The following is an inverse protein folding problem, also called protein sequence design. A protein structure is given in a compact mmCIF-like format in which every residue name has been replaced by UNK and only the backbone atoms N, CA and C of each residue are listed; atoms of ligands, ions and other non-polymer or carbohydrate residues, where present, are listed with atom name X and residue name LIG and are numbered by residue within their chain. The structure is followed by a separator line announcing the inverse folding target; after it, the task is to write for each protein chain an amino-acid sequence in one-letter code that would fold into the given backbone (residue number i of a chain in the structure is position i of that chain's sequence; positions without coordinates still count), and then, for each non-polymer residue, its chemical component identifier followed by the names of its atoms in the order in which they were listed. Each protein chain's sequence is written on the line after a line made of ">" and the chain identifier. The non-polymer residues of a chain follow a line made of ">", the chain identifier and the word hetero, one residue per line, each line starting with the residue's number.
data_IF_279494788850
#
_entry.id   IF_279494788850
#
_cell.length_a   1.000
_cell.length_b   1.000
_cell.length_c   1.000
_cell.angle_alpha   90.00
_cell.angle_beta   90.00
_cell.angle_gamma   90.00
#
_symmetry.space_group_name_H-M   'P 1'
#
loop_
_entity.id
_entity.type
_entity.pdbx_description
1 polymer ?
#
# COMPACT_ATOMS: atom_id res chain seq x y z
N UNK A 1 11.56 1.26 -47.41
CA UNK A 1 11.84 -0.63 -47.10
C UNK A 1 10.42 -0.60 -46.32
N UNK A 2 9.18 -1.13 -46.57
CA UNK A 2 8.68 -1.53 -45.69
C UNK A 2 8.68 -2.68 -45.33
N UNK A 3 8.23 -3.29 -44.02
CA UNK A 3 7.80 -4.72 -43.62
C UNK A 3 6.65 -4.68 -42.57
N UNK A 4 5.65 -4.70 -43.59
CA UNK A 4 4.46 -5.61 -42.37
C UNK A 4 4.45 -6.64 -41.98
N UNK A 5 4.26 -6.72 -41.25
CA UNK A 5 4.14 -8.27 -40.19
C UNK A 5 2.72 -8.21 -39.71
N UNK A 6 2.44 -9.39 -39.83
CA UNK A 6 0.98 -10.02 -40.46
C UNK A 6 0.43 -10.76 -39.06
N UNK A 7 -1.22 -10.30 -38.73
CA UNK A 7 -1.59 -10.80 -37.41
C UNK A 7 -1.71 -12.12 -37.65
N UNK A 8 -1.56 -12.98 -36.84
CA UNK A 8 -2.25 -14.44 -37.02
C UNK A 8 -3.06 -14.25 -35.54
N UNK A 9 -4.38 -14.15 -35.97
CA UNK A 9 -5.29 -14.65 -34.99
C UNK A 9 -5.77 -15.81 -35.04
N UNK A 10 -5.74 -16.82 -33.69
CA UNK A 10 -5.90 -18.52 -33.39
C UNK A 10 -7.39 -18.43 -33.04
N UNK A 11 -8.40 -18.42 -33.46
CA UNK A 11 -9.48 -18.81 -32.65
C UNK A 11 -9.58 -20.54 -32.26
N UNK A 12 -9.72 -20.51 -30.86
CA UNK A 12 -9.64 -21.98 -30.05
C UNK A 12 -11.53 -21.72 -29.94
N UNK A 13 -12.10 -22.78 -31.07
CA UNK A 13 -13.06 -23.49 -30.65
C UNK A 13 -13.26 -24.42 -30.01
N UNK A 14 -14.22 -23.97 -28.45
CA UNK A 14 -14.27 -25.04 -27.51
C UNK A 14 -15.79 -25.55 -27.96
N UNK A 15 -15.49 -26.68 -27.98
CA UNK A 15 -16.77 -28.03 -27.66
C UNK A 15 -17.04 -28.40 -26.43
N UNK A 16 -18.62 -28.47 -26.58
CA UNK A 16 -19.33 -28.13 -25.35
C UNK A 16 -20.05 -29.67 -25.52
N UNK A 17 -19.43 -30.60 -24.67
CA UNK A 17 -19.98 -32.32 -24.22
C UNK A 17 -21.42 -32.03 -22.92
N UNK A 18 -21.84 -32.01 -23.32
CA UNK A 18 -23.26 -32.26 -22.61
C UNK A 18 -23.04 -33.57 -22.11
N UNK A 19 -23.09 -34.49 -20.42
CA UNK A 19 -23.98 -35.69 -20.27
C UNK A 19 -24.74 -35.52 -19.48
N UNK A 20 -25.75 -36.03 -19.41
CA UNK A 20 -27.11 -36.54 -18.86
C UNK A 20 -27.18 -36.83 -17.80
N UNK A 21 -28.46 -36.81 -16.89
CA UNK A 21 -29.02 -37.07 -15.51
C UNK A 21 -29.02 -38.57 -15.81
N UNK A 22 -28.43 -38.96 -14.08
CA UNK A 22 -29.48 -40.09 -13.93
C UNK A 22 -30.09 -40.15 -12.52
N UNK A 23 -31.04 -40.59 -12.51
CA UNK A 23 -32.30 -40.73 -11.48
C UNK A 23 -31.93 -41.87 -10.87
N UNK A 24 -31.65 -41.77 -9.55
CA UNK A 24 -32.02 -43.22 -8.94
C UNK A 24 -32.94 -42.76 -7.83
N UNK A 25 -34.21 -43.77 -8.11
CA UNK A 25 -35.29 -43.89 -6.93
C UNK A 25 -34.93 -44.45 -5.69
N UNK A 26 -35.51 -43.58 -4.39
CA UNK A 26 -36.52 -44.74 -3.30
C UNK A 26 -35.53 -46.09 -3.15
N UNK A 27 -36.07 -45.63 -1.77
CA UNK A 27 -36.12 -46.91 -0.63
C UNK A 27 -35.99 -46.45 0.98
N UNK A 28 -37.27 -46.30 1.01
CA UNK A 28 -37.84 -45.98 2.28
C UNK A 28 -37.70 -47.22 3.30
N UNK A 29 -37.39 -46.88 4.58
CA UNK A 29 -37.08 -48.02 5.81
C UNK A 29 -37.07 -47.08 6.93
N UNK A 30 -38.19 -46.62 8.00
CA UNK A 30 -38.36 -46.76 9.46
C UNK A 30 -37.44 -46.48 10.63
N UNK A 31 -37.39 -45.95 11.39
CA UNK A 31 -37.64 -45.93 13.22
C UNK A 31 -36.66 -45.75 13.52
N UNK A 32 -36.23 -45.10 14.23
CA UNK A 32 -36.53 -44.85 15.76
C UNK A 32 -36.09 -43.35 16.52
N UNK A 33 -36.71 -42.90 16.97
CA UNK A 33 -36.45 -41.59 17.65
C UNK A 33 -35.93 -41.75 18.99
N UNK A 34 -34.65 -41.04 19.21
CA UNK A 34 -33.84 -40.73 20.20
C UNK A 34 -33.62 -39.09 20.52
N UNK A 35 -34.25 -38.72 21.17
CA UNK A 35 -33.92 -37.03 21.87
C UNK A 35 -32.73 -36.44 21.44
N UNK A 36 -32.96 -35.68 20.36
CA UNK A 36 -31.34 -34.86 20.42
C UNK A 36 -31.55 -33.62 21.45
N UNK A 37 -30.90 -33.30 22.22
CA UNK A 37 -30.76 -32.30 22.86
C UNK A 37 -30.39 -31.54 21.93
N UNK A 38 -31.08 -30.31 21.93
CA UNK A 38 -31.24 -29.22 21.23
C UNK A 38 -29.72 -28.27 21.56
N UNK A 39 -28.46 -28.57 21.58
CA UNK A 39 -27.12 -27.80 22.11
C UNK A 39 -27.41 -26.46 20.68
N UNK A 40 -28.04 -25.71 21.49
CA UNK A 40 -27.98 -23.76 20.68
C UNK A 40 -26.60 -23.75 19.94
N UNK A 41 -26.50 -23.38 19.08
CA UNK A 41 -24.80 -22.99 18.30
C UNK A 41 -24.39 -22.41 18.75
N UNK A 42 -23.34 -22.56 19.80
CA UNK A 42 -22.61 -21.20 20.66
C UNK A 42 -21.76 -20.45 19.69
N UNK A 43 -22.62 -19.12 19.44
CA UNK A 43 -21.98 -18.04 18.97
C UNK A 43 -20.20 -17.67 19.07
N UNK A 44 -19.55 -18.57 18.01
CA UNK A 44 -18.46 -18.13 18.35
C UNK A 44 -18.50 -16.84 18.06
N UNK A 45 -18.27 -15.61 19.19
CA UNK A 45 -17.82 -14.71 19.20
C UNK A 45 -16.19 -14.32 18.78
N UNK A 46 -16.25 -14.32 17.33
CA UNK A 46 -15.21 -13.61 16.38
C UNK A 46 -14.65 -12.81 17.36
N UNK A 47 -13.52 -12.90 17.93
CA UNK A 47 -12.15 -11.80 18.87
C UNK A 47 -11.84 -11.22 17.34
N UNK A 48 -12.43 -10.46 17.12
CA UNK A 48 -11.40 -9.26 15.92
C UNK A 48 -10.03 -9.35 16.73
N UNK A 49 -9.22 -10.13 16.37
CA UNK A 49 -7.71 -9.88 16.26
C UNK A 49 -7.56 -8.71 15.77
N UNK A 50 -7.14 -7.32 16.61
CA UNK A 50 -6.63 -6.21 16.41
C UNK A 50 -5.28 -6.67 15.95
N UNK A 51 -4.94 -6.94 14.14
CA UNK A 51 -3.73 -6.79 13.39
C UNK A 51 -3.25 -5.40 14.08
N UNK A 52 -2.29 -5.89 14.80
CA UNK A 52 -0.99 -4.50 15.55
C UNK A 52 -0.72 -4.41 13.78
N UNK A 53 -1.01 -2.94 12.89
CA UNK A 53 -0.03 -2.74 12.18
C UNK A 53 1.11 -2.22 12.43
N UNK A 54 1.59 -3.42 12.14
CA UNK A 54 3.50 -3.31 12.20
C UNK A 54 3.90 -1.83 11.50
N UNK A 55 4.36 -1.08 12.19
CA UNK A 55 5.22 0.12 11.74
C UNK A 55 6.20 -0.45 11.00
N UNK A 56 5.66 -0.01 9.31
CA UNK A 56 6.70 0.10 8.38
C UNK A 56 7.65 0.76 8.49
N UNK A 57 9.06 0.65 8.31
CA UNK A 57 10.51 1.28 8.64
C UNK A 57 11.21 0.96 7.13
N UNK A 58 12.35 1.63 7.14
CA UNK A 58 13.49 1.64 6.38
C UNK A 58 14.83 -0.14 6.83
N UNK A 59 15.07 -0.95 6.04
CA UNK A 59 16.18 -1.18 5.99
C UNK A 59 16.88 -1.33 5.30
N UNK A 60 18.43 -0.49 5.81
CA UNK A 60 19.44 -0.39 4.99
C UNK A 60 20.64 -1.59 4.93
N UNK A 61 20.49 -1.92 4.14
CA UNK A 61 21.97 -3.30 4.18
C UNK A 61 23.13 -2.51 3.13
N UNK A 62 24.45 -3.14 3.00
CA UNK A 62 25.24 -2.60 2.63
C UNK A 62 25.58 -1.99 1.38
N UNK A 63 24.13 -2.57 0.24
CA UNK A 63 23.91 -2.33 -0.82
C UNK A 63 22.64 -2.04 -1.14
N UNK A 64 22.16 -1.95 -0.75
CA UNK A 64 20.32 -1.42 -0.43
C UNK A 64 19.38 -1.47 0.40
N UNK A 65 18.71 -0.52 0.09
CA UNK A 65 17.29 -0.08 0.87
C UNK A 65 16.17 -0.74 0.75
N UNK A 66 16.08 -1.35 1.95
CA UNK A 66 14.24 -1.62 1.75
C UNK A 66 13.28 -1.10 2.09
N UNK A 67 12.16 -1.00 2.02
CA UNK A 67 10.64 -0.30 2.70
C UNK A 67 9.33 -1.62 2.73
N UNK A 68 9.54 -1.74 3.91
CA UNK A 68 8.41 -2.88 4.22
C UNK A 68 8.65 -4.24 3.14
N UNK A 69 9.70 -4.63 3.16
CA UNK A 69 10.68 -5.72 2.18
C UNK A 69 10.36 -5.42 0.65
N UNK A 70 10.23 -4.29 -0.06
CA UNK A 70 9.98 -3.79 -1.44
C UNK A 70 11.77 -3.30 -1.44
N UNK A 71 12.27 -3.52 -2.21
CA UNK A 71 13.83 -2.65 -2.64
C UNK A 71 13.25 -1.25 -3.05
N UNK A 72 13.68 -0.21 -2.50
CA UNK A 72 13.48 1.22 -2.73
C UNK A 72 14.55 1.49 -4.13
N UNK A 73 14.10 1.66 -4.81
CA UNK A 73 14.45 1.76 -6.60
C UNK A 73 15.12 3.42 -6.85
N UNK A 74 16.51 3.04 -7.04
CA UNK A 74 17.64 4.21 -6.82
C UNK A 74 18.33 4.75 -5.57
N UNK A 75 17.77 4.17 -4.92
CA UNK A 75 18.31 4.68 -3.52
C UNK A 75 19.63 4.34 -3.35
N UNK A 76 20.80 5.43 -2.63
CA UNK A 76 21.96 4.93 -2.45
C UNK A 76 22.24 4.36 -0.77
N UNK A 77 22.37 3.46 -0.82
CA UNK A 77 22.77 2.59 0.69
C UNK A 77 23.82 3.46 1.69
N UNK A 78 24.19 3.76 1.09
CA UNK A 78 25.98 4.01 1.28
C UNK A 78 25.51 5.85 2.39
N UNK A 79 24.30 6.46 1.55
CA UNK A 79 24.21 7.54 2.12
C UNK A 79 23.26 7.96 2.47
N UNK A 80 22.03 6.72 2.48
CA UNK A 80 20.45 6.87 2.97
C UNK A 80 20.73 7.28 4.61
N UNK A 81 19.72 8.39 4.91
CA UNK A 81 18.92 8.36 5.63
C UNK A 81 17.61 8.30 5.99
N UNK A 82 17.12 7.64 7.49
CA UNK A 82 15.56 7.49 7.56
C UNK A 82 15.87 8.86 8.12
N UNK A 83 14.36 9.76 8.27
CA UNK A 83 13.75 10.41 8.75
C UNK A 83 12.83 10.27 9.53
N UNK A 84 12.07 11.47 9.81
CA UNK A 84 10.43 11.13 10.51
C UNK A 84 9.30 11.07 9.59
N UNK A 85 8.52 10.64 10.26
CA UNK A 85 7.25 10.04 9.45
C UNK A 85 7.23 9.41 8.04
N UNK A 86 8.10 8.45 8.26
CA UNK A 86 7.99 8.23 7.13
C UNK A 86 8.67 8.28 5.31
N UNK A 87 9.38 10.10 5.88
CA UNK A 87 10.43 9.96 4.92
C UNK A 87 11.82 9.88 5.09
N UNK A 88 12.95 10.06 3.85
CA UNK A 88 14.32 9.82 3.96
C UNK A 88 14.96 10.28 3.19
N UNK A 89 15.84 10.29 2.98
CA UNK A 89 17.09 11.24 1.84
C UNK A 89 18.31 10.03 1.92
N UNK A 90 18.59 10.10 0.44
CA UNK A 90 20.06 9.69 0.33
C UNK A 90 20.98 11.83 -0.06
N UNK A 91 22.00 11.52 -0.28
CA UNK A 91 22.40 12.56 -1.16
C UNK A 91 21.70 13.32 -2.09
N UNK A 92 20.94 12.58 -2.62
CA UNK A 92 20.45 13.21 -3.68
C UNK A 92 19.20 13.12 -4.21
N UNK A 93 18.12 12.09 -3.24
CA UNK A 93 16.67 11.94 -3.58
C UNK A 93 16.41 12.38 -2.36
N UNK A 94 14.97 12.61 -2.66
CA UNK A 94 13.98 12.54 -1.38
C UNK A 94 13.18 11.01 -1.53
N UNK A 95 12.70 10.82 -0.49
CA UNK A 95 11.81 9.55 -0.15
C UNK A 95 10.46 9.65 0.54
N UNK A 96 9.85 8.80 0.62
CA UNK A 96 8.96 8.73 1.10
C UNK A 96 7.56 7.71 1.23
N UNK A 97 7.87 6.60 2.54
CA UNK A 97 7.36 5.24 2.32
C UNK A 97 7.86 4.50 1.47
N UNK A 98 9.32 4.44 0.95
CA UNK A 98 10.03 3.65 0.20
C UNK A 98 9.47 4.13 -1.70
N UNK A 99 9.11 5.42 -1.40
CA UNK A 99 8.91 5.70 -3.00
C UNK A 99 9.67 7.47 -2.99
N UNK A 100 10.13 7.49 -4.54
CA UNK A 100 11.01 8.96 -4.81
C UNK A 100 10.32 9.71 -4.57
N UNK A 101 10.49 10.78 -4.35
CA UNK A 101 9.75 12.46 -4.39
C UNK A 101 10.27 12.88 -5.49
N UNK A 102 9.50 13.29 -6.42
CA UNK A 102 9.88 14.52 -7.43
C UNK A 102 10.33 15.67 -7.56
N UNK A 103 10.89 16.26 -7.70
CA UNK A 103 11.21 17.57 -7.64
C UNK A 103 12.07 18.09 -6.11
N UNK A 104 12.13 16.99 -5.30
CA UNK A 104 12.26 17.44 -3.98
C UNK A 104 14.12 17.51 -3.67
N UNK A 105 14.42 18.68 -3.37
CA UNK A 105 16.11 18.83 -2.76
C UNK A 105 16.65 18.38 -1.99
N UNK A 106 17.46 16.88 -1.73
CA UNK A 106 17.58 16.36 -0.76
C UNK A 106 18.80 17.20 0.07
N UNK A 107 19.39 18.21 -0.01
CA UNK A 107 20.44 18.96 0.53
C UNK A 107 19.80 19.61 1.46
N UNK A 108 18.59 20.19 1.19
CA UNK A 108 17.91 21.33 1.98
C UNK A 108 16.61 20.72 2.72
N UNK A 109 16.43 19.41 2.23
CA UNK A 109 14.83 18.68 3.02
C UNK A 109 14.90 18.63 4.42
N UNK A 110 13.57 19.22 5.08
CA UNK A 110 13.66 19.07 6.66
C UNK A 110 11.62 18.46 7.06
N UNK A 111 11.71 17.64 7.38
CA UNK A 111 10.76 17.40 8.14
C UNK A 111 10.14 18.29 9.44
N UNK A 112 9.14 18.54 8.91
CA UNK A 112 8.54 19.75 10.34
C UNK A 112 7.48 18.90 11.04
N UNK A 113 7.62 17.94 10.74
CA UNK A 113 6.07 16.94 11.79
C UNK A 113 4.95 16.85 10.84
N UNK A 114 3.92 16.06 11.42
CA UNK A 114 2.86 15.81 11.15
C UNK A 114 2.41 15.27 9.76
N UNK A 115 3.74 14.45 9.03
CA UNK A 115 3.85 14.25 8.03
C UNK A 115 4.47 16.05 6.83
N UNK A 116 4.31 16.51 7.64
CA UNK A 116 4.70 18.04 6.60
C UNK A 116 6.12 17.87 6.46
N UNK A 117 6.56 18.29 5.34
CA UNK A 117 8.54 18.94 4.37
C UNK A 117 8.43 20.19 4.54
N UNK A 118 9.74 19.99 4.16
CA UNK A 118 10.24 21.38 3.40
C UNK A 118 11.47 21.06 2.51
N UNK A 119 11.88 21.64 1.25
CA UNK A 119 13.15 21.76 0.96
C UNK A 119 13.72 23.12 0.53
N UNK A 120 12.65 24.03 0.94
CA UNK A 120 13.35 25.60 1.03
C UNK A 120 12.89 25.97 -0.05
N UNK A 121 12.31 25.27 -1.03
CA UNK A 121 11.56 25.99 -2.02
C UNK A 121 9.80 25.37 -1.96
N UNK A 122 9.50 24.33 -1.44
CA UNK A 122 8.21 23.98 -1.78
C UNK A 122 7.85 23.07 -0.41
N UNK A 123 6.57 23.04 -0.18
CA UNK A 123 5.84 22.51 0.78
C UNK A 123 5.36 20.96 0.65
N UNK A 124 6.14 19.84 1.31
CA UNK A 124 5.39 18.43 0.80
C UNK A 124 4.66 18.11 2.44
N UNK A 125 3.41 17.28 1.86
CA UNK A 125 2.78 16.64 2.37
C UNK A 125 2.87 15.06 2.28
N UNK A 126 3.24 14.63 3.03
CA UNK A 126 3.04 12.62 3.21
C UNK A 126 3.80 12.45 1.42
N UNK A 127 4.45 12.74 1.61
CA UNK A 127 5.46 12.71 -0.07
C UNK A 127 4.80 13.56 -1.28
N UNK A 128 3.41 14.34 -1.00
CA UNK A 128 3.13 15.39 -2.20
C UNK A 128 3.75 16.70 -1.82
N UNK A 129 3.99 17.13 -3.29
CA UNK A 129 3.92 18.45 -3.04
C UNK A 129 3.20 19.22 -3.20
N UNK A 130 2.85 20.58 -2.05
CA UNK A 130 1.48 21.06 -2.05
C UNK A 130 1.83 22.34 -2.82
N UNK A 131 1.24 22.37 -4.28
CA UNK A 131 1.93 23.37 -5.14
C UNK A 131 1.09 24.66 -4.68
N UNK A 132 0.04 25.23 -3.70
CA UNK A 132 -1.02 25.96 -3.50
C UNK A 132 -0.10 26.71 -1.73
N UNK A 133 1.14 25.86 -1.13
CA UNK A 133 1.48 26.25 -0.29
C UNK A 133 2.72 26.81 -0.21
N UNK A 134 2.68 28.19 0.24
CA UNK A 134 3.95 28.85 0.53
C UNK A 134 5.09 28.57 1.54
N UNK A 135 6.07 28.29 1.38
CA UNK A 135 7.24 27.98 2.52
C UNK A 135 7.62 28.85 3.51
N UNK A 136 7.27 30.07 2.74
CA UNK A 136 7.52 31.54 3.53
C UNK A 136 6.82 31.51 4.49
N UNK A 137 7.13 31.17 5.77
CA UNK A 137 5.91 31.52 6.97
C UNK A 137 4.81 29.56 7.06
N UNK A 138 5.36 29.23 6.50
CA UNK A 138 4.72 27.55 6.57
C UNK A 138 5.02 26.76 8.06
N UNK A 139 4.23 27.10 9.00
CA UNK A 139 3.61 26.48 10.50
C UNK A 139 2.60 25.19 10.38
N UNK A 140 3.45 24.39 11.15
CA UNK A 140 2.43 22.82 11.40
C UNK A 140 1.78 23.17 12.87
N UNK A 141 0.65 23.17 12.67
CA UNK A 141 -0.14 23.50 13.74
C UNK A 141 -0.63 22.75 14.96
N UNK A 142 -0.12 20.95 14.26
CA UNK A 142 -0.73 19.53 15.24
C UNK A 142 -1.95 19.35 14.80
N UNK A 143 -2.32 18.02 14.68
CA UNK A 143 -3.36 17.08 14.30
C UNK A 143 -3.80 17.37 12.80
N UNK A 144 -2.57 17.18 12.12
CA UNK A 144 -2.20 17.46 10.35
C UNK A 144 -2.77 18.63 10.08
N UNK A 145 -2.92 19.91 11.10
CA UNK A 145 -3.25 20.97 10.74
C UNK A 145 -1.90 22.17 9.80
N UNK A 146 -1.86 23.00 9.05
CA UNK A 146 -0.65 23.60 8.71
C UNK A 146 -1.35 24.64 8.23
N UNK A 147 -0.70 25.95 8.23
CA UNK A 147 -0.73 27.39 7.58
C UNK A 147 0.46 27.77 7.03
N UNK A 148 0.26 28.30 6.17
CA UNK A 148 1.90 29.64 5.44
C UNK A 148 1.19 30.68 5.68
N UNK A 149 0.22 30.87 6.68
CA UNK A 149 0.18 32.36 6.78
C UNK A 149 -0.77 33.08 5.84
N UNK A 150 -1.17 32.58 4.66
CA UNK A 150 -2.59 33.05 3.94
C UNK A 150 -3.48 32.09 4.15
N UNK A 151 -3.25 30.44 4.15
CA UNK A 151 -4.28 29.58 4.04
C UNK A 151 -3.82 28.73 5.16
N UNK A 152 -4.90 27.85 5.62
CA UNK A 152 -5.04 26.97 7.08
C UNK A 152 -5.79 25.86 6.49
#
# INVERSE_FOLDING_TARGET
>A
MRFMRTLLISTILMLSLATPAETVKAANTHSRQTASVCQSPQRDRHKKHKRHKRKKHYIITADKVYYDRQAVSGASASSFKEMKDGYAADDFTVYYEGKKIGGATAMSFKVLGDGYATDGFGVYYKGREMKDATESGFKVLGDGYATDGFNA
#
